data_IF_155466798010
#
_entry.id   IF_155466798010
#
_cell.length_a   1.000
_cell.length_b   1.000
_cell.length_c   1.000
_cell.angle_alpha   90.00
_cell.angle_beta   90.00
_cell.angle_gamma   90.00
#
_symmetry.space_group_name_H-M   'P 1'
#
loop_
_entity.id
_entity.type
_entity.pdbx_description
1 polymer ?
#
# COMPACT_ATOMS: atom_id res chain seq x y z
N UNK A 1 -44.07 -2.42 14.11
CA UNK A 1 -42.98 -2.32 14.25
C UNK A 1 -41.78 -1.77 13.39
N UNK A 2 -41.56 -0.66 12.80
CA UNK A 2 -40.18 -0.68 11.74
C UNK A 2 -39.12 -0.82 11.82
N UNK A 3 -38.06 -1.30 11.16
CA UNK A 3 -36.44 -1.37 11.82
C UNK A 3 -36.24 -0.95 10.93
N UNK A 4 -35.05 -0.15 11.50
CA UNK A 4 -34.09 1.43 10.50
C UNK A 4 -32.36 0.46 10.42
N UNK A 5 -32.04 0.74 8.99
CA UNK A 5 -30.69 0.31 9.40
C UNK A 5 -29.26 1.50 8.73
N UNK A 6 -28.69 1.55 10.09
CA UNK A 6 -27.66 2.96 9.35
C UNK A 6 -26.32 2.26 9.11
N UNK A 7 -25.87 2.99 7.95
CA UNK A 7 -24.18 2.87 7.59
C UNK A 7 -23.61 3.73 7.04
N UNK A 8 -22.07 3.35 7.20
CA UNK A 8 -21.05 4.41 6.86
C UNK A 8 -20.81 4.37 5.21
N UNK A 9 -20.93 5.02 4.63
CA UNK A 9 -20.54 5.10 3.11
C UNK A 9 -19.53 5.98 2.96
N UNK A 10 -18.62 5.27 2.37
CA UNK A 10 -17.53 6.30 1.02
C UNK A 10 -17.50 6.21 -0.22
N UNK A 11 -17.38 6.51 -0.40
CA UNK A 11 -17.54 6.79 -2.22
C UNK A 11 -16.17 8.39 -2.83
N UNK A 12 -15.49 7.94 -3.80
CA UNK A 12 -14.02 8.72 -4.01
C UNK A 12 -13.59 7.73 -5.11
N UNK A 13 -12.95 8.62 -5.85
CA UNK A 13 -12.19 8.43 -7.12
C UNK A 13 -10.59 7.86 -6.28
N UNK A 14 -10.36 6.71 -6.42
CA UNK A 14 -8.46 6.19 -6.38
C UNK A 14 -7.68 5.63 -7.52
N UNK A 15 -6.44 5.96 -7.63
CA UNK A 15 -5.17 5.94 -8.62
C UNK A 15 -4.62 4.97 -8.36
N UNK A 16 -4.11 4.02 -9.00
CA UNK A 16 -3.74 2.99 -8.93
C UNK A 16 -1.89 3.08 -9.06
N UNK A 17 -1.47 4.44 -9.52
CA UNK A 17 0.03 4.77 -9.50
C UNK A 17 0.78 4.93 -8.26
N UNK A 18 0.28 4.41 -6.66
CA UNK A 18 0.99 4.56 -5.42
C UNK A 18 1.72 2.99 -5.72
N UNK A 19 1.28 1.95 -6.43
CA UNK A 19 1.97 1.04 -6.67
C UNK A 19 3.28 1.35 -7.44
N UNK A 20 3.48 1.91 -8.39
CA UNK A 20 4.29 2.23 -8.96
C UNK A 20 5.72 2.77 -8.12
N UNK A 21 5.93 3.56 -6.84
CA UNK A 21 6.64 3.83 -6.33
C UNK A 21 7.04 2.38 -5.51
N UNK A 22 5.95 1.46 -4.98
CA UNK A 22 6.64 0.01 -4.32
C UNK A 22 7.48 -0.58 -5.54
N UNK A 23 7.14 -0.48 -7.22
CA UNK A 23 7.58 -0.76 -8.15
C UNK A 23 9.38 -0.47 -7.84
N UNK A 24 9.32 0.96 -8.22
CA UNK A 24 10.63 1.38 -7.81
C UNK A 24 11.88 1.61 -6.45
N UNK A 25 10.73 0.98 -5.57
CA UNK A 25 11.76 0.59 -4.60
C UNK A 25 12.50 -0.99 -4.61
N UNK A 26 11.71 -1.65 -5.28
CA UNK A 26 11.90 -3.20 -5.49
C UNK A 26 12.63 -3.13 -6.91
N UNK A 27 12.81 -2.31 -7.66
CA UNK A 27 13.65 -2.21 -8.77
C UNK A 27 15.09 -2.02 -8.06
N UNK A 28 15.30 -0.68 -7.61
CA UNK A 28 16.18 -0.44 -6.90
C UNK A 28 17.08 -1.56 -5.81
N UNK A 29 16.38 -1.70 -5.11
CA UNK A 29 17.14 -2.75 -4.39
C UNK A 29 17.28 -4.40 -5.15
N UNK A 30 16.54 -4.31 -5.83
CA UNK A 30 17.25 -5.41 -6.66
C UNK A 30 18.41 -5.02 -7.71
N UNK A 31 18.56 -4.11 -7.96
CA UNK A 31 19.62 -3.71 -8.91
C UNK A 31 20.97 -3.81 -7.68
N UNK A 32 21.06 -3.06 -6.61
CA UNK A 32 21.98 -3.20 -5.73
C UNK A 32 22.20 -4.15 -5.20
N UNK A 33 21.17 -5.88 -4.86
CA UNK A 33 21.60 -6.81 -4.92
C UNK A 33 21.80 -8.18 -6.50
N UNK A 34 22.11 -7.23 -6.88
CA UNK A 34 22.79 -7.80 -8.60
C UNK A 34 21.75 -8.23 -9.34
N UNK A 35 20.70 -7.86 -9.45
CA UNK A 35 19.31 -8.25 -10.30
C UNK A 35 19.38 -7.50 -11.42
N UNK A 36 19.97 -8.53 -12.74
CA UNK A 36 19.91 -7.71 -13.84
C UNK A 36 18.30 -6.80 -14.50
N UNK A 37 18.04 -6.69 -13.74
CA UNK A 37 16.67 -5.61 -14.01
C UNK A 37 16.77 -4.03 -15.18
N UNK A 38 16.15 -4.01 -16.03
CA UNK A 38 16.26 -2.75 -17.28
C UNK A 38 15.46 -1.99 -16.61
N UNK A 39 16.39 -0.62 -16.98
CA UNK A 39 16.11 0.97 -15.92
C UNK A 39 14.75 0.90 -16.67
N UNK A 40 13.78 1.44 -15.51
CA UNK A 40 11.92 1.95 -15.70
C UNK A 40 12.02 3.25 -16.67
N UNK A 41 13.16 3.87 -17.00
CA UNK A 41 12.72 4.92 -17.74
C UNK A 41 13.10 4.73 -19.50
N UNK A 42 12.93 3.26 -19.74
CA UNK A 42 12.43 2.69 -20.93
C UNK A 42 11.32 2.46 -21.35
N UNK A 43 10.22 2.97 -20.06
CA UNK A 43 9.02 2.55 -19.79
C UNK A 43 7.84 3.42 -19.31
N UNK A 44 7.76 4.59 -20.51
CA UNK A 44 6.64 5.66 -19.79
C UNK A 44 5.57 5.24 -18.99
N UNK A 45 4.68 4.36 -19.11
CA UNK A 45 3.63 3.87 -18.79
C UNK A 45 3.99 3.58 -17.48
N UNK A 46 5.12 3.06 -16.78
CA UNK A 46 5.88 2.79 -15.62
C UNK A 46 6.19 4.46 -14.90
N UNK A 47 5.98 5.58 -15.63
CA UNK A 47 5.97 6.78 -15.15
C UNK A 47 5.47 7.25 -13.97
N UNK A 48 5.87 7.17 -12.91
CA UNK A 48 5.19 8.20 -11.59
C UNK A 48 4.61 9.32 -11.79
N UNK A 49 3.14 9.84 -11.82
CA UNK A 49 2.77 11.02 -11.42
C UNK A 49 3.52 11.95 -10.50
N UNK A 50 4.19 13.15 -11.47
CA UNK A 50 4.52 14.65 -10.97
C UNK A 50 3.60 15.14 -9.59
N UNK A 51 2.84 14.81 -9.28
CA UNK A 51 2.56 15.00 -7.87
C UNK A 51 3.27 13.74 -6.58
N UNK A 52 3.39 13.02 -7.40
CA UNK A 52 3.71 12.06 -6.92
C UNK A 52 5.40 11.97 -6.35
N UNK A 53 5.99 12.12 -7.06
CA UNK A 53 7.94 11.89 -7.45
C UNK A 53 8.33 13.05 -5.46
N UNK A 54 7.71 13.60 -5.04
CA UNK A 54 8.15 13.95 -3.39
C UNK A 54 8.10 12.99 -2.88
N UNK A 55 6.58 12.24 -2.58
CA UNK A 55 6.79 11.22 -2.17
C UNK A 55 7.79 9.73 -2.77
N UNK A 56 7.78 9.24 -3.99
CA UNK A 56 8.47 8.66 -4.56
C UNK A 56 9.85 8.48 -4.14
N UNK A 57 10.58 9.61 -4.04
CA UNK A 57 11.58 10.10 -3.88
C UNK A 57 12.29 10.08 -2.43
N UNK A 58 11.06 10.56 -1.30
CA UNK A 58 12.02 10.52 0.13
C UNK A 58 11.51 9.23 0.44
N UNK A 59 10.52 8.10 0.01
CA UNK A 59 10.28 6.39 0.13
C UNK A 59 11.70 6.02 -0.04
N UNK A 60 12.06 5.98 -1.18
CA UNK A 60 13.43 5.76 -1.97
C UNK A 60 14.22 5.72 -1.01
N UNK A 61 14.96 7.25 -0.57
CA UNK A 61 15.46 8.02 0.56
C UNK A 61 15.80 7.24 1.42
N UNK A 62 14.75 7.16 2.24
CA UNK A 62 14.93 6.35 3.33
C UNK A 62 14.85 4.94 3.41
N UNK A 63 13.98 4.69 2.53
CA UNK A 63 14.20 2.89 1.83
C UNK A 63 16.00 2.35 2.29
N UNK A 64 16.30 3.41 1.14
CA UNK A 64 18.00 3.07 0.62
C UNK A 64 18.90 3.36 1.63
N UNK A 65 18.59 3.70 2.55
CA UNK A 65 19.34 4.03 3.63
C UNK A 65 19.05 3.45 5.59
N UNK A 66 18.36 2.23 5.20
CA UNK A 66 17.67 1.63 5.78
C UNK A 66 16.87 2.14 7.05
N UNK A 67 15.94 3.64 6.27
CA UNK A 67 15.38 4.19 7.63
C UNK A 67 13.71 3.57 7.49
N UNK A 68 12.80 3.81 8.67
CA UNK A 68 11.92 3.42 8.71
C UNK A 68 10.90 4.83 7.75
N UNK A 69 10.32 4.09 6.85
CA UNK A 69 9.43 5.82 5.91
C UNK A 69 8.86 6.12 6.75
N UNK A 70 9.27 7.37 6.84
CA UNK A 70 8.22 8.62 7.51
C UNK A 70 7.61 9.69 6.49
N UNK A 71 6.43 9.92 6.45
CA UNK A 71 5.83 10.59 5.30
C UNK A 71 5.44 12.58 5.58
N UNK A 72 5.51 13.41 5.21
CA UNK A 72 4.67 14.71 5.89
C UNK A 72 3.10 14.80 5.53
N UNK A 73 2.68 15.07 6.90
CA UNK A 73 1.11 15.13 7.15
C UNK A 73 0.54 15.05 5.27
N UNK A 74 0.79 16.05 4.97
CA UNK A 74 0.24 17.22 3.76
C UNK A 74 0.51 15.86 2.50
N UNK A 75 1.40 14.68 2.65
CA UNK A 75 2.03 13.72 1.76
C UNK A 75 0.85 12.92 2.45
N UNK A 76 0.44 12.24 3.44
CA UNK A 76 -0.58 11.57 4.07
C UNK A 76 -1.85 11.97 3.61
N UNK A 77 -2.08 12.97 3.81
CA UNK A 77 -3.39 13.28 3.77
C UNK A 77 -3.46 13.26 1.58
N UNK A 78 -2.73 13.45 0.88
CA UNK A 78 -2.76 13.20 -0.49
C UNK A 78 -2.67 11.79 -0.74
N UNK A 79 -2.15 11.13 -0.19
CA UNK A 79 -2.58 9.64 -0.49
C UNK A 79 -3.67 8.69 0.20
N UNK A 80 -4.39 9.30 1.19
CA UNK A 80 -5.48 9.08 1.92
C UNK A 80 -6.46 9.25 0.82
N UNK A 81 -6.45 10.51 0.45
CA UNK A 81 -7.46 10.76 -0.54
C UNK A 81 -7.57 10.39 -1.57
N UNK A 82 -6.92 10.32 -2.57
CA UNK A 82 -6.42 9.72 -4.05
C UNK A 82 -6.10 8.58 -4.19
N UNK A 83 -4.64 7.74 -3.89
CA UNK A 83 -4.08 6.91 -3.51
C UNK A 83 -4.10 5.63 -3.07
N UNK A 84 -4.54 5.77 -1.25
CA UNK A 84 -4.54 4.34 -0.68
C UNK A 84 -6.13 4.12 -0.75
N UNK A 85 -6.35 2.34 -1.32
CA UNK A 85 -7.34 1.87 -1.48
C UNK A 85 -7.81 1.27 0.02
N UNK A 86 -9.07 1.65 -0.02
CA UNK A 86 -9.36 0.91 1.18
C UNK A 86 -9.97 -0.28 1.10
N UNK A 87 -9.11 -0.93 2.00
CA UNK A 87 -9.37 -2.96 1.18
C UNK A 87 -10.10 -3.47 2.64
N UNK A 88 -10.38 -2.34 3.38
CA UNK A 88 -11.18 -3.23 4.78
C UNK A 88 -12.64 -2.40 4.35
N UNK A 89 -13.83 -3.37 4.28
CA UNK A 89 -15.08 -2.55 4.14
C UNK A 89 -16.01 -3.72 4.85
N UNK A 90 -16.84 -3.43 5.12
CA UNK A 90 -18.16 -4.06 5.67
C UNK A 90 -19.44 -4.55 4.26
N UNK A 91 -18.85 -3.92 3.46
CA UNK A 91 -19.87 -4.68 2.01
C UNK A 91 -19.59 -5.90 1.67
N UNK A 92 -21.02 -6.68 1.50
CA UNK A 92 -21.37 -8.08 1.67
C UNK A 92 -21.47 -8.30 0.40
N UNK A 93 -20.44 -10.04 -0.16
CA UNK A 93 -20.14 -10.79 -1.18
C UNK A 93 -21.06 -11.74 -0.65
N UNK A 94 -22.14 -11.84 -1.55
CA UNK A 94 -22.73 -13.09 -1.21
C UNK A 94 -23.21 -13.24 0.52
N UNK A 95 -23.22 -14.43 0.98
CA UNK A 95 -23.16 -14.45 2.32
C UNK A 95 -22.20 -14.06 3.19
N UNK A 96 -20.96 -13.66 2.68
CA UNK A 96 -19.68 -13.56 3.28
C UNK A 96 -19.96 -12.03 3.21
N UNK A 97 -18.79 -11.75 4.02
CA UNK A 97 -18.14 -10.33 4.64
C UNK A 97 -16.33 -10.62 4.65
N UNK A 98 -15.65 -10.36 2.93
CA UNK A 98 -14.42 -10.93 2.90
C UNK A 98 -13.49 -9.81 3.16
N UNK A 99 -14.30 -8.91 2.78
CA UNK A 99 -12.87 -7.84 3.26
C UNK A 99 -13.45 -7.15 4.66
N UNK A 100 -14.19 -7.59 5.31
CA UNK A 100 -14.37 -7.41 6.88
C UNK A 100 -13.06 -6.98 7.72
N UNK A 101 -13.53 -5.69 8.30
CA UNK A 101 -12.08 -5.20 8.76
C UNK A 101 -11.62 -6.24 10.19
N UNK A 102 -9.99 -6.07 10.75
CA UNK A 102 -9.68 -6.89 12.16
C UNK A 102 -10.51 -5.88 13.24
N UNK A 103 -10.42 -6.45 13.95
CA UNK A 103 -10.90 -6.00 15.34
C UNK A 103 -10.09 -4.93 15.85
N UNK A 104 -10.58 -4.01 15.98
CA UNK A 104 -9.92 -2.68 16.10
C UNK A 104 -9.17 -1.97 14.87
N UNK A 105 -9.59 -2.23 14.19
CA UNK A 105 -8.92 -1.96 12.91
C UNK A 105 -7.67 -1.90 12.58
N UNK A 106 -6.87 -3.18 12.89
CA UNK A 106 -5.66 -3.24 13.26
C UNK A 106 -5.47 -4.97 12.83
N UNK A 107 -4.28 -4.42 11.54
CA UNK A 107 -3.61 -5.39 10.65
C UNK A 107 -3.18 -6.67 11.74
N UNK A 108 -3.52 -7.73 11.66
CA UNK A 108 -3.05 -8.84 12.46
C UNK A 108 -1.60 -8.90 11.74
N UNK A 109 -0.73 -9.11 12.70
CA UNK A 109 1.35 -8.79 12.30
C UNK A 109 1.60 -10.33 13.24
N UNK A 110 1.81 -11.18 12.45
CA UNK A 110 2.32 -12.85 12.52
C UNK A 110 4.11 -12.22 12.40
N UNK A 111 4.76 -12.44 13.53
CA UNK A 111 6.22 -12.42 13.25
C UNK A 111 6.92 -13.26 12.76
N UNK A 112 7.85 -13.39 11.75
CA UNK A 112 8.48 -14.69 11.19
C UNK A 112 9.25 -15.10 12.37
N UNK A 113 8.48 -16.44 12.64
CA UNK A 113 9.30 -17.19 14.11
C UNK A 113 9.43 -18.51 13.16
N UNK A 114 10.47 -19.51 13.41
CA UNK A 114 10.19 -20.74 13.32
C UNK A 114 8.61 -21.57 14.02
N UNK A 115 7.85 -22.10 12.99
CA UNK A 115 6.94 -22.91 13.09
C UNK A 115 7.45 -24.04 13.81
N UNK A 116 6.69 -24.27 15.33
CA UNK A 116 6.95 -25.81 15.64
C UNK A 116 6.50 -26.95 15.29
N UNK A 117 7.58 -27.65 14.53
CA UNK A 117 7.24 -29.11 14.08
C UNK A 117 7.48 -29.19 12.11
N UNK A 118 7.91 -27.56 11.91
CA UNK A 118 8.47 -27.38 10.66
C UNK A 118 9.85 -27.70 10.62
N UNK A 119 10.48 -28.46 9.92
CA UNK A 119 11.72 -28.22 9.40
C UNK A 119 12.08 -27.14 8.89
N UNK A 120 13.57 -26.37 9.18
CA UNK A 120 13.61 -25.03 9.01
C UNK A 120 14.34 -25.27 7.61
#
# INVERSE_FOLDING_TARGET
MQDYWVTVLLERPVHGELSLIALRVMSELGIRHGVPFKGLEARPELAVPEELMPIAKRILQQVMTDRLVRLEPAQEELLRARYIHLSAHWTPEGPFLFSKPAPLNRRNVHLNRPQEGYPE
#
